data_IF_772987333741
#
_entry.id   IF_772987333741
#
_cell.length_a   1.000
_cell.length_b   1.000
_cell.length_c   1.000
_cell.angle_alpha   90.00
_cell.angle_beta   90.00
_cell.angle_gamma   90.00
#
_symmetry.space_group_name_H-M   'P 1'
#
loop_
_entity.id
_entity.type
_entity.pdbx_description
1 polymer ?
#
# COMPACT_ATOMS: atom_id res chain seq x y z
N UNK A 1 26.74 26.14 -62.31
CA UNK A 1 26.68 27.59 -63.15
C UNK A 1 25.81 28.88 -62.94
N UNK A 2 25.79 29.50 -62.29
CA UNK A 2 24.86 30.83 -61.91
C UNK A 2 24.14 31.29 -62.67
N UNK A 3 22.91 31.67 -61.98
CA UNK A 3 21.59 32.39 -62.23
C UNK A 3 20.96 32.18 -61.44
N UNK A 4 21.13 33.60 -60.79
CA UNK A 4 19.18 34.71 -60.82
C UNK A 4 18.24 34.16 -60.64
N UNK A 5 17.47 35.42 -59.60
CA UNK A 5 16.41 35.76 -59.91
C UNK A 5 15.98 36.75 -58.57
N UNK A 6 16.22 37.90 -58.01
CA UNK A 6 14.66 39.13 -57.51
C UNK A 6 14.47 39.44 -58.76
N UNK A 7 12.87 39.70 -58.52
CA UNK A 7 12.89 40.95 -58.50
C UNK A 7 11.21 41.65 -57.89
N UNK A 8 11.70 42.88 -57.52
CA UNK A 8 11.14 44.28 -57.44
C UNK A 8 9.48 44.42 -57.18
N UNK A 9 9.43 44.95 -55.63
CA UNK A 9 8.92 46.15 -55.51
C UNK A 9 7.18 46.36 -55.65
N UNK A 10 7.12 47.90 -54.92
CA UNK A 10 7.24 48.67 -53.71
C UNK A 10 5.87 49.34 -53.25
N UNK A 11 5.55 49.74 -52.27
CA UNK A 11 5.40 50.84 -51.66
C UNK A 11 4.93 51.75 -50.26
N UNK A 12 6.17 51.76 -49.61
CA UNK A 12 5.83 52.22 -48.24
C UNK A 12 5.37 53.73 -48.44
N UNK A 13 4.18 53.56 -47.46
CA UNK A 13 3.81 55.05 -46.92
C UNK A 13 3.36 55.24 -45.46
N UNK A 14 4.36 55.89 -45.20
CA UNK A 14 4.46 56.68 -43.81
C UNK A 14 3.57 56.74 -42.80
N UNK A 15 2.65 56.64 -41.94
CA UNK A 15 2.03 57.05 -40.93
C UNK A 15 2.81 57.65 -39.34
N UNK A 16 2.30 58.23 -38.61
CA UNK A 16 2.54 59.18 -37.58
C UNK A 16 3.02 58.70 -36.40
N UNK A 17 3.93 59.38 -35.40
CA UNK A 17 3.88 59.24 -34.12
C UNK A 17 3.38 58.97 -33.09
N UNK A 18 2.87 57.59 -32.48
CA UNK A 18 2.08 57.43 -31.71
C UNK A 18 2.69 57.62 -30.11
N UNK A 19 2.24 58.39 -29.12
CA UNK A 19 2.30 58.43 -27.90
C UNK A 19 2.11 56.89 -27.24
N UNK A 20 2.66 57.01 -26.13
CA UNK A 20 2.45 55.36 -25.54
C UNK A 20 1.28 55.63 -24.54
N UNK A 21 0.21 54.90 -24.72
CA UNK A 21 -0.77 55.02 -23.99
C UNK A 21 -0.30 53.19 -22.87
N UNK A 22 -0.21 54.02 -21.64
CA UNK A 22 -0.17 53.59 -20.02
C UNK A 22 -1.99 52.72 -20.15
N UNK A 23 -1.92 51.07 -20.09
CA UNK A 23 -2.66 50.16 -19.91
C UNK A 23 -2.33 49.98 -18.43
N UNK A 24 -3.92 49.63 -17.89
CA UNK A 24 -3.80 49.29 -16.53
C UNK A 24 -3.56 47.84 -16.30
N UNK A 25 -2.43 47.75 -15.17
CA UNK A 25 -1.88 45.91 -15.09
C UNK A 25 -3.23 45.86 -14.18
N UNK A 26 -3.98 44.91 -14.59
CA UNK A 26 -4.26 44.22 -13.85
C UNK A 26 -3.43 43.06 -13.65
N UNK A 27 -3.62 43.33 -12.16
CA UNK A 27 -3.08 42.49 -11.25
C UNK A 27 -3.88 40.85 -11.52
N UNK A 28 -3.55 39.95 -12.40
CA UNK A 28 -4.00 38.33 -12.37
C UNK A 28 -3.12 38.10 -11.40
N UNK A 29 -4.33 37.70 -9.97
CA UNK A 29 -4.27 37.38 -9.03
C UNK A 29 -3.65 35.61 -9.13
N UNK A 30 -2.08 34.95 -9.19
CA UNK A 30 -2.01 34.03 -9.21
C UNK A 30 -2.21 32.75 -8.49
N UNK A 31 -2.69 33.15 -7.41
CA UNK A 31 -3.47 32.37 -6.11
C UNK A 31 -4.97 31.62 -6.27
N UNK A 32 -5.73 31.80 -7.92
CA UNK A 32 -6.94 31.33 -7.73
C UNK A 32 -7.27 29.88 -8.71
N UNK A 33 -6.30 29.07 -8.46
CA UNK A 33 -6.16 27.67 -9.56
C UNK A 33 -4.99 27.24 -8.66
N UNK A 34 -5.30 27.19 -7.64
CA UNK A 34 -4.35 26.28 -6.68
C UNK A 34 -5.17 25.51 -5.57
N UNK A 35 -6.60 26.11 -5.56
CA UNK A 35 -7.73 25.30 -4.94
C UNK A 35 -8.42 23.73 -5.43
N UNK A 36 -7.67 22.62 -5.25
CA UNK A 36 -9.22 21.75 -5.18
C UNK A 36 -8.78 20.56 -6.20
N UNK A 37 -7.70 20.40 -7.07
CA UNK A 37 -7.25 19.24 -7.38
C UNK A 37 -6.60 17.85 -6.23
N UNK A 38 -7.60 17.76 -5.79
CA UNK A 38 -7.22 16.08 -4.89
C UNK A 38 -6.50 14.90 -5.70
N UNK A 39 -5.68 15.07 -5.34
CA UNK A 39 -4.60 14.20 -5.76
C UNK A 39 -5.07 13.24 -6.22
N UNK A 40 -5.30 12.80 -7.39
CA UNK A 40 -6.34 11.53 -8.19
C UNK A 40 -5.49 10.26 -7.70
N UNK A 41 -5.88 9.37 -6.98
CA UNK A 41 -5.94 7.95 -5.80
C UNK A 41 -5.19 7.09 -7.59
N UNK A 42 -4.24 6.56 -7.93
CA UNK A 42 -3.83 6.25 -8.78
C UNK A 42 -4.29 4.35 -8.49
N UNK A 43 -5.29 4.31 -9.45
CA UNK A 43 -6.04 2.93 -9.65
C UNK A 43 -4.78 1.58 -9.47
N UNK A 44 -3.77 1.79 -10.31
CA UNK A 44 -3.03 0.63 -10.11
C UNK A 44 -2.16 0.02 -9.15
N UNK A 45 -2.55 1.16 -7.90
CA UNK A 45 -1.74 0.25 -6.35
C UNK A 45 -2.81 -0.31 -5.72
N UNK A 46 -3.86 0.36 -5.96
CA UNK A 46 -5.21 -0.11 -5.53
C UNK A 46 -5.48 -1.61 -6.17
N UNK A 47 -5.85 -1.73 -7.30
CA UNK A 47 -5.95 -3.06 -8.23
C UNK A 47 -4.58 -3.79 -7.83
N UNK A 48 -3.27 -3.48 -7.76
CA UNK A 48 -1.97 -4.64 -7.37
C UNK A 48 -2.10 -4.99 -5.82
N UNK A 49 -2.24 -4.25 -4.65
CA UNK A 49 -3.37 -4.49 -3.40
C UNK A 49 -4.48 -5.73 -3.42
N UNK A 50 -5.35 -4.97 -4.26
CA UNK A 50 -6.50 -5.93 -4.23
C UNK A 50 -6.12 -7.59 -4.87
N UNK A 51 -5.45 -7.73 -5.75
CA UNK A 51 -5.02 -9.15 -6.94
C UNK A 51 -3.63 -9.39 -5.81
N UNK A 52 -2.99 -8.45 -5.32
CA UNK A 52 -1.96 -9.38 -4.25
C UNK A 52 -2.18 -9.80 -3.53
N UNK A 53 -3.95 -9.45 -2.53
CA UNK A 53 -4.38 -10.04 -1.41
C UNK A 53 -5.25 -11.16 -1.85
N UNK A 54 -6.02 -11.54 -2.92
CA UNK A 54 -6.32 -12.37 -3.67
C UNK A 54 -5.39 -13.68 -3.27
N UNK A 55 -3.80 -13.12 -4.08
CA UNK A 55 -3.67 -14.49 -4.14
C UNK A 55 -2.64 -14.88 -2.77
N UNK A 56 -2.70 -13.80 -1.77
CA UNK A 56 -2.26 -14.00 -0.36
C UNK A 56 -3.96 -15.65 0.28
N UNK A 57 -4.87 -15.18 -0.12
CA UNK A 57 -6.20 -15.87 0.53
C UNK A 57 -5.94 -17.65 -0.55
N UNK A 58 -5.30 -17.71 -1.73
CA UNK A 58 -5.71 -18.58 -2.24
C UNK A 58 -4.25 -19.35 -1.98
N UNK A 59 -3.45 -18.31 -1.61
CA UNK A 59 -1.87 -19.44 -0.96
C UNK A 59 -2.26 -19.62 0.26
N UNK A 60 -2.75 -19.19 1.08
CA UNK A 60 -3.46 -20.10 2.23
C UNK A 60 -4.34 -21.01 2.34
N UNK A 61 -5.25 -21.11 0.94
CA UNK A 61 -6.01 -22.28 0.81
C UNK A 61 -5.15 -23.60 0.05
N UNK A 62 -4.20 -23.15 -0.13
CA UNK A 62 -2.93 -24.09 -1.19
C UNK A 62 -2.56 -25.15 0.02
N UNK A 63 -2.27 -24.47 1.37
CA UNK A 63 -1.04 -24.51 2.10
C UNK A 63 -1.57 -25.98 2.51
N UNK A 64 -2.64 -26.42 2.97
CA UNK A 64 -2.46 -27.96 3.51
C UNK A 64 -2.48 -28.84 2.52
N UNK A 65 -2.89 -28.63 1.10
CA UNK A 65 -2.84 -28.99 -0.58
C UNK A 65 -1.76 -29.98 -0.66
N UNK A 66 -0.61 -29.27 -0.62
CA UNK A 66 0.55 -29.21 -0.78
C UNK A 66 1.66 -30.37 -0.85
N UNK A 67 1.40 -31.32 0.00
CA UNK A 67 1.59 -33.05 0.35
C UNK A 67 0.96 -33.58 -0.50
N UNK A 68 -0.40 -33.52 -1.22
CA UNK A 68 -1.17 -34.60 -1.41
C UNK A 68 -1.26 -33.99 -3.50
N UNK A 69 -0.61 -32.84 -3.58
CA UNK A 69 -0.85 -32.57 -4.87
C UNK A 69 0.55 -31.34 -5.03
N UNK A 70 1.59 -31.76 -6.27
CA UNK A 70 2.14 -31.19 -6.55
C UNK A 70 2.44 -29.81 -7.50
N UNK A 71 0.85 -29.64 -8.11
CA UNK A 71 0.38 -28.38 -8.34
C UNK A 71 -0.05 -27.30 -7.45
N UNK A 72 -0.30 -27.64 -6.35
CA UNK A 72 -0.64 -27.22 -5.72
C UNK A 72 0.27 -26.42 -4.55
N UNK A 73 2.23 -27.27 -4.63
CA UNK A 73 2.70 -27.08 -4.23
C UNK A 73 3.46 -26.11 -4.96
N UNK A 74 3.30 -26.52 -6.34
CA UNK A 74 4.13 -25.32 -7.17
C UNK A 74 3.29 -23.93 -7.26
N UNK A 75 2.05 -23.68 -7.38
CA UNK A 75 1.61 -22.75 -7.30
C UNK A 75 1.32 -21.77 -5.71
N UNK A 76 1.45 -22.31 -5.08
CA UNK A 76 2.14 -21.86 -3.51
C UNK A 76 3.14 -21.04 -3.29
N UNK A 77 4.50 -21.91 -3.97
CA UNK A 77 5.87 -21.29 -4.56
C UNK A 77 6.12 -20.29 -4.79
N UNK A 78 5.25 -20.70 -6.01
CA UNK A 78 5.13 -19.51 -7.06
C UNK A 78 4.63 -18.40 -6.15
N UNK A 79 3.39 -18.19 -6.08
CA UNK A 79 3.31 -17.00 -5.14
C UNK A 79 3.61 -16.65 -3.87
N UNK A 80 4.11 -17.79 -3.22
CA UNK A 80 5.10 -17.34 -2.24
C UNK A 80 6.38 -16.45 -2.30
N UNK A 81 6.54 -16.43 -3.58
CA UNK A 81 8.16 -15.78 -4.10
C UNK A 81 7.69 -14.54 -4.29
N UNK A 82 6.53 -13.81 -4.62
CA UNK A 82 6.19 -12.59 -5.21
C UNK A 82 5.47 -11.69 -4.17
N UNK A 83 4.12 -12.31 -3.97
CA UNK A 83 3.06 -11.80 -3.52
C UNK A 83 3.17 -10.90 -2.00
N UNK A 84 3.99 -11.39 -1.01
CA UNK A 84 4.77 -10.52 0.08
C UNK A 84 5.87 -9.20 -0.47
N UNK A 85 6.52 -9.88 -1.22
CA UNK A 85 7.49 -8.60 -1.74
C UNK A 85 6.92 -7.78 -2.54
N UNK A 86 5.49 -8.05 -3.25
CA UNK A 86 5.16 -7.10 -3.84
C UNK A 86 4.35 -5.99 -3.28
N UNK A 87 3.39 -6.04 -1.71
CA UNK A 87 2.47 -6.01 -1.22
C UNK A 87 4.25 -4.86 -0.40
N UNK A 88 4.83 -5.39 0.44
CA UNK A 88 6.26 -4.61 0.97
C UNK A 88 6.62 -3.36 -0.03
N UNK A 89 6.89 -3.54 -1.27
CA UNK A 89 7.18 -2.66 -2.37
C UNK A 89 6.43 -1.48 -2.06
N UNK A 90 5.01 -1.96 -2.54
CA UNK A 90 4.27 -0.83 -2.15
C UNK A 90 4.50 0.12 -1.16
N UNK A 91 4.03 -1.06 0.34
CA UNK A 91 4.56 -0.20 1.58
C UNK A 91 5.47 0.69 1.67
N UNK A 92 6.42 -0.02 0.99
CA UNK A 92 7.99 1.23 1.11
C UNK A 92 7.61 2.29 -0.11
N UNK A 93 6.96 2.03 -0.88
CA UNK A 93 7.07 2.97 -1.82
C UNK A 93 5.89 4.26 -1.43
N UNK A 94 4.81 3.77 -0.71
CA UNK A 94 4.12 5.15 0.04
C UNK A 94 4.69 5.69 1.21
N UNK A 95 5.52 4.59 1.79
CA UNK A 95 6.33 5.83 3.25
C UNK A 95 7.24 6.15 2.57
N UNK A 96 7.75 6.67 1.46
CA UNK A 96 8.89 7.90 1.34
C UNK A 96 8.13 8.63 1.69
N UNK A 97 7.44 9.30 2.01
CA UNK A 97 6.69 10.68 2.77
C UNK A 97 7.10 10.72 4.02
N UNK A 98 7.00 9.31 4.77
CA UNK A 98 7.17 9.32 6.19
C UNK A 98 8.39 10.33 7.20
N UNK A 99 8.57 11.54 7.57
CA UNK A 99 9.25 12.24 8.34
C UNK A 99 9.12 11.79 9.87
N UNK A 100 8.84 11.06 9.98
CA UNK A 100 8.57 10.80 12.04
C UNK A 100 7.94 11.81 12.71
N UNK A 101 7.52 12.82 12.21
CA UNK A 101 6.50 13.78 12.93
C UNK A 101 5.49 13.02 13.93
N UNK A 102 4.94 13.87 14.99
CA UNK A 102 3.99 13.58 15.97
C UNK A 102 2.87 12.96 15.22
N UNK A 103 2.57 13.67 14.33
CA UNK A 103 0.90 13.50 13.40
C UNK A 103 1.51 11.81 12.64
N UNK A 104 2.63 11.86 11.91
CA UNK A 104 2.53 10.54 11.67
C UNK A 104 2.72 9.85 11.85
N UNK A 105 3.76 9.36 13.29
CA UNK A 105 3.88 8.71 14.34
C UNK A 105 2.66 8.26 15.01
N UNK A 106 1.13 9.17 15.18
CA UNK A 106 0.21 9.02 15.86
C UNK A 106 -0.89 8.00 14.87
N UNK A 107 -0.91 8.38 13.31
CA UNK A 107 -1.20 7.57 12.19
C UNK A 107 -0.68 5.97 12.09
N UNK A 108 1.06 6.43 12.54
CA UNK A 108 1.36 4.78 12.32
C UNK A 108 0.82 3.84 13.75
N UNK A 109 1.17 4.41 15.19
CA UNK A 109 0.29 4.22 15.61
C UNK A 109 -1.15 3.16 15.88
N UNK A 110 -2.15 4.20 15.63
CA UNK A 110 -3.50 4.12 15.10
C UNK A 110 -3.73 2.99 14.22
N UNK A 111 -2.99 3.76 13.40
CA UNK A 111 -3.03 2.77 11.73
C UNK A 111 -2.72 0.93 11.87
N UNK A 112 -1.75 0.90 12.30
CA UNK A 112 -1.13 -0.35 12.77
C UNK A 112 -0.78 -0.91 13.69
N UNK A 113 -0.02 -0.28 14.60
CA UNK A 113 0.04 -0.72 16.06
C UNK A 113 -1.23 -1.10 17.38
N UNK A 114 -2.19 -0.25 16.98
CA UNK A 114 -3.35 -0.98 17.70
C UNK A 114 -4.02 -1.95 16.73
N UNK A 115 -4.00 -1.50 15.56
CA UNK A 115 -4.51 -3.13 14.70
C UNK A 115 -4.24 -4.69 15.15
N UNK A 116 -2.59 -4.20 15.16
CA UNK A 116 -1.84 -5.52 15.59
C UNK A 116 -2.00 -5.86 16.93
N UNK A 117 -1.99 -5.06 17.96
CA UNK A 117 -2.63 -5.70 19.56
C UNK A 117 -3.88 -6.16 19.19
N UNK A 118 -4.92 -5.45 18.68
CA UNK A 118 -5.54 -5.88 18.53
C UNK A 118 -6.32 -7.54 17.84
N UNK A 119 -5.64 -7.47 16.94
CA UNK A 119 -5.88 -8.78 16.39
C UNK A 119 -4.93 -10.01 16.55
N UNK A 120 -3.88 -9.87 17.57
CA UNK A 120 -2.67 -10.64 18.15
C UNK A 120 -4.04 -11.20 19.53
N UNK A 121 -4.63 -10.57 20.10
CA UNK A 121 -5.29 -10.64 21.18
C UNK A 121 -6.41 -11.83 20.64
N UNK A 122 -7.18 -10.96 19.74
CA UNK A 122 -8.36 -11.70 18.86
C UNK A 122 -8.02 -13.24 18.28
N UNK A 123 -6.71 -13.08 18.06
CA UNK A 123 -6.09 -14.91 17.20
C UNK A 123 -5.63 -15.59 18.34
N UNK A 124 -5.09 -14.80 19.73
CA UNK A 124 -4.85 -16.09 20.82
C UNK A 124 -5.80 -16.81 21.20
N UNK A 125 -7.23 -15.94 21.24
CA UNK A 125 -8.67 -16.13 21.63
C UNK A 125 -9.22 -17.52 20.74
N UNK A 126 -8.86 -17.12 19.21
CA UNK A 126 -9.43 -17.81 18.09
C UNK A 126 -8.74 -19.33 18.46
N UNK A 127 -7.22 -18.66 18.63
CA UNK A 127 -6.37 -20.28 19.07
C UNK A 127 -6.72 -21.03 19.69
N UNK A 128 -6.90 -20.38 20.96
CA UNK A 128 -7.16 -21.27 21.94
C UNK A 128 -8.71 -21.87 22.30
N UNK A 129 -9.56 -21.22 21.54
CA UNK A 129 -11.20 -21.96 21.57
C UNK A 129 -11.30 -22.74 20.20
N UNK A 130 -11.07 -22.22 18.88
CA UNK A 130 -11.18 -22.88 17.95
C UNK A 130 -10.03 -24.24 17.76
N UNK A 131 -9.05 -24.08 18.68
CA UNK A 131 -7.70 -25.00 17.81
C UNK A 131 -7.12 -25.47 19.08
N UNK A 132 -8.51 -25.83 20.41
CA UNK A 132 -8.19 -26.35 21.34
C UNK A 132 -6.96 -26.08 22.38
N UNK A 133 -6.61 -24.92 22.38
CA UNK A 133 -5.03 -24.88 23.04
C UNK A 133 -5.65 -23.50 23.95
N UNK A 134 -6.11 -23.87 25.24
CA UNK A 134 -6.81 -22.83 26.26
C UNK A 134 -5.29 -22.14 26.20
N UNK A 135 -4.05 -22.69 26.93
CA UNK A 135 -3.34 -22.36 28.00
C UNK A 135 -2.56 -21.40 26.87
N UNK A 136 -2.92 -20.75 25.36
CA UNK A 136 -1.81 -20.33 24.80
C UNK A 136 -1.61 -18.89 24.94
N UNK A 137 -0.25 -18.69 25.21
CA UNK A 137 -0.09 -17.15 26.07
C UNK A 137 -0.60 -16.30 24.97
N UNK A 138 -0.64 -14.83 25.61
CA UNK A 138 -1.16 -13.85 24.64
C UNK A 138 0.27 -13.18 24.43
N UNK A 139 0.99 -12.93 23.53
CA UNK A 139 2.56 -12.56 24.02
C UNK A 139 2.27 -11.41 22.41
N UNK A 140 2.48 -10.20 22.61
CA UNK A 140 2.84 -9.35 21.71
C UNK A 140 4.08 -9.34 21.34
N UNK A 141 5.32 -10.35 21.48
CA UNK A 141 6.28 -10.30 21.04
C UNK A 141 6.31 -11.32 20.21
N UNK A 142 5.72 -12.25 20.31
CA UNK A 142 5.73 -13.67 19.12
C UNK A 142 4.70 -13.45 18.65
N UNK A 143 4.75 -12.94 17.38
CA UNK A 143 3.27 -12.11 16.37
C UNK A 143 2.35 -13.73 15.93
N UNK A 144 1.50 -14.05 15.80
CA UNK A 144 0.77 -15.19 15.57
C UNK A 144 0.35 -15.04 14.17
N UNK A 145 0.68 -16.23 13.35
CA UNK A 145 0.52 -15.82 11.97
C UNK A 145 0.59 -15.19 10.59
N UNK A 146 -0.41 -14.19 10.71
CA UNK A 146 -0.41 -12.61 9.86
C UNK A 146 -0.13 -11.41 10.58
N UNK A 147 -0.04 -11.79 11.78
CA UNK A 147 -0.55 -9.78 12.44
C UNK A 147 1.97 -9.65 12.46
N UNK A 148 2.57 -10.66 12.28
CA UNK A 148 3.84 -10.00 11.58
C UNK A 148 3.88 -9.49 10.97
N UNK A 149 3.25 -9.22 9.41
CA UNK A 149 3.51 -8.25 8.86
C UNK A 149 2.99 -6.98 9.14
N UNK A 150 2.45 -6.71 10.16
CA UNK A 150 2.13 -5.34 11.16
C UNK A 150 3.05 -5.05 12.03
N UNK A 151 3.67 -6.24 12.60
CA UNK A 151 4.87 -5.38 12.92
C UNK A 151 6.20 -5.00 12.41
N UNK A 152 6.10 -5.95 11.59
CA UNK A 152 7.49 -5.48 10.20
C UNK A 152 6.98 -4.27 9.73
N UNK A 153 5.89 -4.01 9.37
CA UNK A 153 5.47 -2.35 8.83
C UNK A 153 5.61 -1.64 9.15
N UNK A 154 5.17 -1.87 10.94
CA UNK A 154 5.52 -0.72 11.89
C UNK A 154 7.07 -0.28 12.02
N UNK A 155 8.17 -1.48 11.75
CA UNK A 155 8.91 -1.36 12.72
C UNK A 155 9.83 -0.74 11.14
N UNK A 156 9.73 -1.27 9.91
CA UNK A 156 10.31 -0.56 8.46
C UNK A 156 9.67 0.89 8.19
N UNK A 157 8.38 1.47 8.88
CA UNK A 157 7.83 2.85 8.23
C UNK A 157 8.45 3.28 9.69
N UNK A 158 8.76 3.27 10.72
CA UNK A 158 9.17 4.10 11.65
C UNK A 158 10.68 3.79 11.09
N UNK A 159 11.80 3.13 11.09
CA UNK A 159 12.93 2.95 10.27
C UNK A 159 13.33 4.22 9.55
N UNK A 160 12.08 4.36 8.35
CA UNK A 160 12.19 4.88 7.40
C UNK A 160 13.11 5.99 6.78
N UNK A 161 13.20 7.67 7.70
CA UNK A 161 13.79 8.45 8.21
C UNK A 161 15.50 7.60 7.93
N UNK A 162 16.08 6.64 8.58
CA UNK A 162 17.11 6.51 8.28
C UNK A 162 17.71 6.17 7.38
N UNK A 163 16.81 5.47 6.21
CA UNK A 163 17.12 4.61 5.05
C UNK A 163 17.27 5.77 4.43
N UNK A 164 16.48 7.15 4.47
CA UNK A 164 16.80 8.56 3.82
C UNK A 164 18.00 9.15 3.76
N UNK A 165 18.46 9.03 4.69
CA UNK A 165 19.74 9.55 4.98
C UNK A 165 20.56 8.36 4.41
N UNK A 166 21.09 7.20 4.50
CA UNK A 166 22.07 6.39 3.99
C UNK A 166 22.23 6.24 2.29
N UNK A 167 23.71 6.72 2.00
CA UNK A 167 23.93 6.50 0.56
C UNK A 167 23.52 5.51 -0.23
N UNK A 168 23.79 3.88 0.01
CA UNK A 168 23.29 3.10 -0.55
C UNK A 168 22.79 1.75 0.27
N UNK A 169 21.24 2.66 0.28
CA UNK A 169 20.19 2.17 1.23
C UNK A 169 19.48 0.49 0.95
N UNK A 170 19.59 0.31 -0.53
CA UNK A 170 19.61 -0.98 -1.00
C UNK A 170 20.12 -2.08 -0.21
N UNK A 171 21.95 -1.86 -1.31
CA UNK A 171 22.60 -2.50 -0.36
C UNK A 171 23.07 -3.10 0.80
N UNK A 172 22.93 -1.98 1.23
CA UNK A 172 22.81 -2.01 3.18
C UNK A 172 22.01 -3.27 3.58
N UNK A 173 20.70 -2.84 3.12
CA UNK A 173 19.57 -3.68 3.23
C UNK A 173 19.65 -5.06 2.95
N UNK A 174 20.16 -5.50 1.67
CA UNK A 174 20.56 -7.06 1.30
C UNK A 174 21.96 -7.51 1.94
N UNK A 175 22.62 -6.89 2.35
CA UNK A 175 23.69 -7.05 3.55
C UNK A 175 22.57 -7.62 5.01
N UNK A 176 22.22 -6.97 5.72
CA UNK A 176 21.63 -7.35 6.68
C UNK A 176 20.62 -8.38 6.02
N UNK A 177 19.93 -8.46 5.30
CA UNK A 177 19.10 -9.52 4.89
C UNK A 177 19.56 -10.86 5.48
N UNK A 178 20.79 -11.05 4.09
CA UNK A 178 22.22 -11.93 3.91
C UNK A 178 22.60 -12.38 5.73
N UNK A 179 22.75 -11.52 6.40
CA UNK A 179 23.33 -11.73 7.96
C UNK A 179 22.01 -12.38 8.39
N UNK A 180 20.62 -12.24 8.30
CA UNK A 180 19.81 -12.50 9.13
C UNK A 180 19.80 -14.14 9.03
N UNK A 181 19.79 -14.43 7.13
CA UNK A 181 19.48 -15.60 6.93
C UNK A 181 21.10 -16.22 7.25
N UNK A 182 21.65 -15.84 7.97
CA UNK A 182 22.96 -16.75 8.30
C UNK A 182 23.37 -17.17 9.87
N UNK A 183 22.65 -16.24 10.71
CA UNK A 183 22.95 -15.77 12.10
C UNK A 183 21.56 -17.11 12.68
N UNK A 184 21.63 -17.77 13.49
CA UNK A 184 20.94 -18.21 13.74
C UNK A 184 20.44 -18.11 15.17
N UNK A 185 21.28 -17.23 16.73
CA UNK A 185 20.70 -16.54 17.49
C UNK A 185 20.30 -15.19 17.14
N UNK A 186 19.09 -15.02 16.26
CA UNK A 186 18.66 -13.88 16.27
C UNK A 186 17.13 -14.94 16.25
N UNK A 187 16.84 -14.53 17.70
CA UNK A 187 15.10 -15.10 18.24
C UNK A 187 13.87 -14.61 17.72
N UNK A 188 13.24 -15.75 17.79
CA UNK A 188 11.60 -15.47 16.98
C UNK A 188 11.12 -13.81 17.60
N UNK A 189 11.37 -13.23 18.46
CA UNK A 189 10.87 -12.22 19.09
C UNK A 189 10.62 -11.19 17.61
N UNK A 190 9.40 -10.31 17.57
CA UNK A 190 8.79 -9.88 16.45
C UNK A 190 8.90 -10.47 15.25
N UNK A 191 9.25 -11.84 14.99
CA UNK A 191 9.48 -12.06 13.54
C UNK A 191 10.76 -11.65 13.21
N UNK A 192 11.44 -11.45 14.13
CA UNK A 192 13.11 -10.29 13.54
C UNK A 192 13.87 -11.29 12.34
N UNK A 193 13.61 -11.97 11.89
CA UNK A 193 14.32 -12.47 11.16
C UNK A 193 13.62 -12.52 9.45
N UNK A 194 12.41 -12.45 9.75
CA UNK A 194 10.94 -12.44 8.89
C UNK A 194 11.12 -10.46 8.23
N UNK A 195 11.19 -9.83 9.64
CA UNK A 195 11.70 -8.57 8.98
C UNK A 195 12.61 -7.94 8.47
N UNK A 196 13.77 -8.57 9.15
CA UNK A 196 15.01 -8.35 8.64
C UNK A 196 15.36 -8.61 7.58
N UNK A 197 14.86 -10.41 6.28
CA UNK A 197 15.15 -11.21 5.42
C UNK A 197 14.45 -10.25 4.28
N UNK A 198 13.08 -9.98 4.98
CA UNK A 198 12.33 -8.84 3.73
C UNK A 198 12.69 -7.49 3.57
N UNK A 199 13.34 -6.43 4.60
CA UNK A 199 13.51 -5.00 4.35
C UNK A 199 13.84 -5.15 3.15
N UNK A 200 14.84 -5.60 2.34
CA UNK A 200 15.05 -5.14 1.03
C UNK A 200 14.27 -4.44 0.17
N UNK A 201 12.56 -5.36 0.18
CA UNK A 201 12.00 -5.01 -0.72
C UNK A 201 11.45 -3.72 -0.28
N UNK A 202 11.10 -3.15 1.11
CA UNK A 202 10.42 -2.07 1.42
C UNK A 202 11.60 -1.19 1.21
N UNK A 203 12.94 -1.12 1.29
CA UNK A 203 13.48 -0.04 0.78
C UNK A 203 13.85 0.56 -0.34
N UNK A 204 13.56 -1.01 -1.34
CA UNK A 204 13.48 -1.06 -2.33
C UNK A 204 12.42 -0.25 -3.23
N UNK A 205 11.03 -0.19 -2.48
CA UNK A 205 9.94 0.38 -2.61
C UNK A 205 9.95 2.10 -2.22
N UNK A 206 11.31 2.29 -1.04
CA UNK A 206 11.70 3.93 -0.87
C UNK A 206 12.20 4.44 -2.08
N UNK A 207 13.26 3.34 -2.54
CA UNK A 207 13.98 4.35 -3.60
C UNK A 207 13.40 4.24 -5.16
N UNK A 208 12.01 3.61 -5.32
CA UNK A 208 11.31 3.56 -6.49
C UNK A 208 10.85 4.63 -6.79
N UNK A 209 10.92 5.28 -8.06
CA UNK A 209 10.22 6.63 -8.82
C UNK A 209 8.77 6.10 -9.34
N UNK A 210 8.06 6.59 -9.52
CA UNK A 210 6.78 6.40 -10.75
C UNK A 210 7.18 6.04 -11.95
N UNK A 211 8.45 6.51 -12.60
CA UNK A 211 8.85 6.25 -13.91
C UNK A 211 9.18 4.80 -13.91
N UNK A 212 9.38 3.75 -12.95
CA UNK A 212 10.10 2.86 -12.70
C UNK A 212 8.65 1.64 -13.09
N UNK A 213 7.53 1.80 -12.60
CA UNK A 213 6.49 1.52 -12.30
C UNK A 213 5.49 1.75 -13.61
N UNK A 214 6.18 2.79 -14.22
CA UNK A 214 5.47 2.97 -15.60
C UNK A 214 6.51 2.00 -16.76
N UNK A 215 7.58 1.98 -16.08
CA UNK A 215 8.63 1.05 -17.13
C UNK A 215 7.86 -0.53 -17.25
N UNK A 216 7.52 -0.95 -16.52
CA UNK A 216 7.09 -2.53 -15.65
C UNK A 216 5.73 -2.76 -16.57
N UNK A 217 4.36 -1.42 -16.58
CA UNK A 217 3.88 -1.19 -17.29
C UNK A 217 3.80 -1.55 -18.64
N UNK A 218 4.44 -1.38 -19.74
CA UNK A 218 4.16 -1.01 -20.93
C UNK A 218 4.46 -2.65 -21.53
N UNK A 219 3.53 -2.67 -22.77
CA UNK A 219 3.34 -3.44 -23.43
C UNK A 219 4.06 -4.71 -23.56
N UNK A 220 5.56 -4.52 -23.66
CA UNK A 220 6.91 -5.30 -23.98
C UNK A 220 6.81 -5.95 -22.54
N UNK A 221 7.20 -5.10 -21.70
CA UNK A 221 7.10 -6.42 -19.63
C UNK A 221 5.96 -7.04 -20.00
N UNK A 222 4.91 -6.73 -20.25
CA UNK A 222 3.36 -7.80 -20.42
C UNK A 222 3.56 -8.48 -20.90
N UNK A 223 4.14 -8.48 -21.91
CA UNK A 223 4.59 -10.03 -23.30
C UNK A 223 5.63 -10.91 -22.56
N UNK A 224 6.58 -10.34 -22.32
CA UNK A 224 7.89 -11.33 -21.74
C UNK A 224 7.05 -11.40 -20.14
N UNK A 225 6.01 -11.26 -19.20
CA UNK A 225 6.05 -11.55 -18.22
C UNK A 225 5.36 -12.73 -18.37
N UNK A 226 4.80 -13.06 -19.37
CA UNK A 226 4.14 -14.79 -19.40
C UNK A 226 5.31 -15.87 -19.87
N UNK A 227 6.31 -15.83 -20.61
CA UNK A 227 7.26 -16.78 -20.31
C UNK A 227 7.92 -16.75 -19.16
N UNK A 228 8.15 -15.57 -18.54
CA UNK A 228 8.89 -15.30 -17.06
C UNK A 228 8.20 -16.43 -16.21
N UNK A 229 6.97 -16.47 -15.99
CA UNK A 229 5.72 -16.35 -15.23
C UNK A 229 6.00 -18.19 -15.54
N UNK A 230 5.48 -18.66 -16.62
CA UNK A 230 5.31 -19.68 -17.02
C UNK A 230 6.81 -20.62 -16.70
N UNK A 231 7.82 -20.17 -16.76
CA UNK A 231 9.13 -20.68 -16.51
C UNK A 231 8.66 -21.06 -15.13
N UNK A 232 8.98 -19.89 -14.34
CA UNK A 232 8.68 -19.83 -12.94
C UNK A 232 7.84 -21.12 -12.53
N UNK A 233 6.63 -20.93 -12.93
CA UNK A 233 5.87 -22.18 -12.61
C UNK A 233 6.79 -23.48 -12.56
N UNK A 234 7.16 -23.48 -13.86
CA UNK A 234 7.27 -24.94 -14.18
C UNK A 234 8.87 -25.25 -13.35
N UNK A 235 9.62 -24.22 -13.24
CA UNK A 235 10.61 -24.67 -11.98
C UNK A 235 9.95 -25.23 -10.88
N UNK A 236 9.15 -24.62 -10.46
CA UNK A 236 8.18 -24.51 -8.88
C UNK A 236 7.60 -25.89 -8.92
N UNK A 237 6.97 -26.37 -10.25
CA UNK A 237 7.22 -27.63 -10.50
C UNK A 237 7.96 -28.30 -9.84
N UNK A 238 8.61 -28.89 -10.91
CA UNK A 238 10.12 -29.38 -10.64
C UNK A 238 11.21 -29.43 -9.06
N UNK A 239 10.99 -28.26 -8.62
CA UNK A 239 11.44 -27.45 -7.03
C UNK A 239 10.32 -28.34 -6.26
N UNK A 240 9.04 -28.15 -6.13
CA UNK A 240 8.09 -28.85 -5.22
C UNK A 240 9.01 -29.99 -4.55
N UNK A 241 8.56 -30.82 -4.86
CA UNK A 241 9.43 -32.14 -4.23
C UNK A 241 11.09 -32.31 -3.88
N UNK A 242 11.37 -31.35 -4.27
CA UNK A 242 13.11 -31.25 -3.87
C UNK A 242 13.60 -30.36 -2.59
N UNK A 243 13.04 -29.16 -3.01
CA UNK A 243 13.25 -27.98 -2.05
C UNK A 243 12.39 -27.78 -0.25
N UNK A 244 13.35 -27.48 0.31
CA UNK A 244 12.81 -27.10 1.68
C UNK A 244 11.45 -25.78 1.52
N UNK A 245 10.00 -25.96 1.11
CA UNK A 245 9.06 -24.34 0.92
C UNK A 245 9.41 -23.64 2.11
N UNK A 246 9.93 -23.62 3.50
CA UNK A 246 10.17 -22.86 4.65
C UNK A 246 11.16 -22.12 3.55
N UNK A 247 11.95 -21.54 3.00
CA UNK A 247 13.02 -20.90 2.23
C UNK A 247 12.00 -20.03 2.04
N UNK A 248 10.70 -20.09 1.74
CA UNK A 248 9.87 -18.83 1.09
C UNK A 248 9.05 -18.29 2.43
N UNK A 249 9.31 -18.68 3.04
CA UNK A 249 8.74 -18.06 4.23
C UNK A 249 9.80 -16.70 5.51
N UNK A 250 11.04 -17.35 4.58
CA UNK A 250 12.13 -16.14 5.23
C UNK A 250 12.33 -16.06 6.71
N UNK A 251 11.45 -16.79 7.40
CA UNK A 251 11.59 -16.36 9.33
C UNK A 251 12.64 -17.09 9.66
N UNK A 252 13.17 -18.35 8.97
CA UNK A 252 14.28 -19.30 9.44
C UNK A 252 15.10 -18.68 9.07
N UNK A 253 17.09 -19.01 9.65
CA UNK A 253 18.18 -19.31 9.49
C UNK A 253 18.57 -20.35 8.46
N UNK A 254 19.38 -20.18 7.97
CA UNK A 254 19.63 -21.57 6.81
C UNK A 254 19.65 -22.86 7.82
N UNK A 255 20.78 -22.40 8.86
CA UNK A 255 20.92 -23.47 9.84
C UNK A 255 19.43 -24.05 10.66
N UNK A 256 18.88 -23.51 10.79
CA UNK A 256 17.27 -23.87 11.41
C UNK A 256 17.01 -24.86 10.43
N UNK A 257 16.96 -24.30 9.18
CA UNK A 257 16.09 -25.49 7.75
C UNK A 257 17.32 -26.51 7.69
N UNK A 258 18.44 -26.53 8.67
CA UNK A 258 19.10 -27.95 8.46
C UNK A 258 20.05 -27.70 7.08
N UNK A 259 20.35 -26.61 6.74
CA UNK A 259 20.89 -26.72 5.41
C UNK A 259 22.24 -26.09 5.83
N UNK A 260 23.66 -25.78 5.15
CA UNK A 260 25.15 -24.75 5.72
C UNK A 260 24.28 -23.52 5.57
N UNK A 261 25.07 -22.78 6.74
CA UNK A 261 25.27 -21.11 7.02
C UNK A 261 25.38 -21.03 5.59
N UNK A 262 26.23 -20.99 4.56
CA UNK A 262 26.74 -20.14 3.69
C UNK A 262 25.35 -20.29 2.39
N UNK A 263 24.84 -21.46 2.28
CA UNK A 263 23.15 -21.33 1.89
C UNK A 263 22.39 -20.60 1.95
N UNK A 264 22.25 -19.40 3.29
CA UNK A 264 21.76 -18.71 3.35
C UNK A 264 21.92 -17.79 3.03
N UNK A 265 22.98 -17.48 2.60
CA UNK A 265 23.69 -16.00 1.78
C UNK A 265 23.14 -16.04 0.63
N UNK A 266 23.46 -17.66 0.13
CA UNK A 266 22.89 -17.73 -1.50
C UNK A 266 21.45 -17.86 -1.95
N UNK A 267 20.94 -18.46 -1.16
CA UNK A 267 19.55 -18.26 -0.64
C UNK A 267 18.78 -16.90 -1.00
N UNK A 268 19.44 -16.23 0.25
CA UNK A 268 18.80 -14.91 0.25
C UNK A 268 18.75 -13.61 -1.15
N UNK A 269 20.07 -13.75 -1.03
CA UNK A 269 20.29 -13.25 -3.11
C UNK A 269 19.61 -13.89 -4.01
N UNK A 270 19.82 -15.14 -4.36
CA UNK A 270 18.90 -15.37 -5.52
C UNK A 270 17.43 -15.51 -5.40
N UNK A 271 16.80 -15.86 -3.94
CA UNK A 271 15.19 -15.19 -4.05
C UNK A 271 14.95 -13.94 -3.77
N UNK A 272 15.71 -13.13 -3.55
CA UNK A 272 15.81 -11.94 -4.14
C UNK A 272 15.16 -11.03 -4.96
N UNK A 273 16.33 -11.53 -5.96
CA UNK A 273 16.54 -11.63 -7.47
C UNK A 273 15.14 -11.93 -8.32
N UNK A 274 14.93 -13.45 -7.86
CA UNK A 274 13.49 -14.16 -8.54
C UNK A 274 12.32 -13.37 -8.24
N UNK A 275 12.21 -13.03 -6.72
CA UNK A 275 11.25 -12.23 -5.90
C UNK A 275 10.69 -10.89 -7.17
N UNK A 276 12.05 -10.39 -7.15
CA UNK A 276 12.08 -8.86 -7.84
C UNK A 276 11.38 -9.28 -9.52
N UNK A 277 12.09 -9.89 -10.05
CA UNK A 277 11.65 -10.78 -11.30
C UNK A 277 10.21 -10.62 -11.05
N UNK A 278 9.85 -11.25 -10.57
CA UNK A 278 7.97 -11.99 -10.69
C UNK A 278 7.11 -10.53 -9.69
N UNK A 279 7.66 -9.81 -9.13
CA UNK A 279 6.97 -8.70 -8.43
C UNK A 279 6.77 -7.37 -10.01
N UNK A 280 7.95 -7.59 -10.63
CA UNK A 280 8.05 -6.95 -11.94
C UNK A 280 7.03 -7.28 -13.08
N UNK A 281 6.83 -8.59 -12.93
CA UNK A 281 5.74 -9.50 -13.93
C UNK A 281 4.56 -9.27 -13.56
N UNK A 282 4.26 -9.10 -11.94
CA UNK A 282 2.92 -9.08 -11.41
C UNK A 282 2.44 -7.86 -11.42
N UNK A 283 3.35 -6.83 -11.54
CA UNK A 283 3.26 -5.12 -11.84
C UNK A 283 2.49 -5.15 -13.31
N UNK A 284 3.73 -5.61 -14.14
CA UNK A 284 3.14 -5.50 -15.55
C UNK A 284 1.83 -5.64 -16.00
N UNK A 285 0.92 -6.84 -15.21
CA UNK A 285 -0.58 -7.43 -15.53
C UNK A 285 -1.32 -6.71 -14.73
N UNK A 286 -0.90 -5.56 -13.50
CA UNK A 286 -1.45 -4.80 -12.95
C UNK A 286 -2.40 -3.73 -13.87
N UNK A 287 -3.94 -4.40 -14.33
CA UNK A 287 -4.27 -2.68 -14.59
C UNK A 287 -4.17 -1.58 -14.14
N UNK A 288 -3.92 -0.23 -14.76
CA UNK A 288 -3.98 0.85 -14.47
C UNK A 288 -4.88 1.65 -14.58
N UNK A 289 -5.85 1.35 -15.13
CA UNK A 289 -7.42 1.98 -15.47
C UNK A 289 -8.28 1.76 -14.24
N UNK A 290 -9.37 2.48 -14.22
CA UNK A 290 -10.13 1.70 -13.00
C UNK A 290 -10.93 1.12 -13.29
N UNK A 291 -10.95 -0.17 -12.60
CA UNK A 291 -12.16 -1.54 -12.46
C UNK A 291 -13.22 -1.38 -11.81
N UNK A 292 -14.16 -2.47 -11.82
CA UNK A 292 -14.83 -2.61 -10.49
C UNK A 292 -14.25 -2.96 -9.05
N UNK A 293 -13.28 -3.46 -9.42
CA UNK A 293 -12.93 -4.39 -7.89
C UNK A 293 -11.51 -3.17 -7.50
N UNK A 294 -11.20 -2.05 -8.27
CA UNK A 294 -10.50 -1.14 -7.63
C UNK A 294 -10.76 -0.52 -6.22
N UNK A 295 -12.41 -0.58 -5.99
CA UNK A 295 -12.87 -0.23 -4.82
C UNK A 295 -12.26 -0.87 -3.53
N UNK A 296 -12.17 -2.49 -4.20
CA UNK A 296 -11.63 -3.12 -2.84
C UNK A 296 -10.28 -3.22 -2.40
N UNK A 297 -9.60 -2.54 -3.32
CA UNK A 297 -8.19 -1.93 -2.93
C UNK A 297 -7.55 -1.35 -1.76
N UNK A 298 -8.91 -0.73 -1.25
CA UNK A 298 -9.45 -0.36 0.18
C UNK A 298 -9.44 -0.45 1.56
N UNK A 299 -9.89 -1.84 1.14
CA UNK A 299 -10.23 -3.14 2.30
C UNK A 299 -9.28 -4.20 2.42
N UNK A 300 -8.14 -3.80 1.98
CA UNK A 300 -6.60 -5.24 1.75
C UNK A 300 -6.74 -5.68 3.10
N UNK A 301 -6.67 -4.42 3.90
CA UNK A 301 -6.39 -4.94 5.52
C UNK A 301 -7.32 -5.48 5.97
N UNK A 302 -8.33 -5.42 5.41
CA UNK A 302 -9.46 -6.10 6.19
C UNK A 302 -9.53 -7.26 5.85
N UNK A 303 -9.63 -7.74 4.59
CA UNK A 303 -9.54 -8.65 3.72
C UNK A 303 -7.76 -9.56 4.46
N UNK A 304 -7.00 -8.94 4.71
CA UNK A 304 -5.99 -9.47 5.36
C UNK A 304 -6.09 -9.96 6.47
N UNK A 305 -6.62 -9.45 7.71
CA UNK A 305 -6.69 -9.74 8.84
C UNK A 305 -7.98 -10.65 9.22
N UNK A 306 -9.17 -10.15 8.35
CA UNK A 306 -9.81 -10.91 8.66
C UNK A 306 -10.03 -12.43 7.47
N UNK A 307 -9.78 -12.70 7.07
CA UNK A 307 -9.20 -13.99 6.01
C UNK A 307 -8.56 -15.34 7.20
N UNK A 308 -7.44 -14.52 7.86
CA UNK A 308 -6.58 -15.51 8.69
C UNK A 308 -7.62 -16.42 9.79
N UNK A 309 -8.52 -15.68 10.46
CA UNK A 309 -9.85 -16.58 11.15
C UNK A 309 -10.38 -17.96 9.94
N UNK A 310 -10.45 -17.63 8.77
CA UNK A 310 -11.28 -18.85 8.07
C UNK A 310 -10.10 -19.77 7.72
N UNK A 311 -9.21 -19.28 7.37
CA UNK A 311 -7.70 -19.62 6.67
C UNK A 311 -7.36 -20.82 7.66
N UNK A 312 -7.27 -20.56 9.22
CA UNK A 312 -6.63 -21.15 10.13
C UNK A 312 -8.43 -21.98 11.36
N UNK A 313 -9.47 -21.43 10.77
CA UNK A 313 -10.51 -22.49 10.89
C UNK A 313 -10.92 -23.50 10.44
N UNK A 314 -10.52 -23.33 8.85
CA UNK A 314 -10.66 -24.43 7.95
C UNK A 314 -9.46 -25.67 8.54
N UNK A 315 -8.68 -25.31 9.11
CA UNK A 315 -7.91 -26.30 9.41
C UNK A 315 -8.13 -26.46 10.83
N UNK A 316 -8.70 -26.18 11.63
CA UNK A 316 -8.84 -26.54 13.14
C UNK A 316 -10.21 -27.06 13.15
N UNK A 317 -11.09 -27.03 12.45
CA UNK A 317 -12.25 -27.91 12.00
C UNK A 317 -12.25 -28.62 10.96
N UNK A 318 -11.11 -29.14 10.53
CA UNK A 318 -10.69 -30.48 9.68
C UNK A 318 -11.41 -30.08 8.27
N UNK A 319 -11.80 -28.98 7.86
CA UNK A 319 -12.33 -28.73 6.11
C UNK A 319 -11.94 -29.26 5.20
N UNK A 320 -10.56 -29.61 5.23
CA UNK A 320 -9.83 -30.73 4.25
C UNK A 320 -9.61 -31.67 4.49
N UNK A 321 -10.16 -32.69 5.68
CA UNK A 321 -10.41 -33.78 5.56
C UNK A 321 -11.37 -34.89 4.56
N UNK A 322 -12.34 -34.10 3.68
CA UNK A 322 -12.94 -34.58 2.77
C UNK A 322 -12.28 -34.64 1.51
N UNK A 323 -12.35 -35.89 1.07
CA UNK A 323 -11.47 -36.48 0.06
C UNK A 323 -11.34 -35.89 -1.35
N UNK A 324 -13.03 -35.48 -1.73
CA UNK A 324 -12.93 -34.43 -2.60
C UNK A 324 -12.68 -33.31 -2.93
N UNK A 325 -12.21 -32.55 -1.68
CA UNK A 325 -11.30 -31.47 -1.49
C UNK A 325 -9.51 -31.42 -2.49
N UNK A 326 -9.28 -33.09 -2.06
CA UNK A 326 -7.82 -33.41 -2.54
C UNK A 326 -7.85 -33.73 -4.09
N UNK A 327 -8.89 -33.69 -5.14
CA UNK A 327 -9.42 -33.65 -6.45
C UNK A 327 -9.07 -32.66 -6.91
N UNK A 328 -8.57 -32.65 -8.32
CA UNK A 328 -8.29 -31.40 -9.26
C UNK A 328 -10.04 -30.44 -8.83
N UNK A 329 -10.99 -31.62 -8.81
CA UNK A 329 -11.80 -29.73 -9.21
C UNK A 329 -12.14 -29.75 -7.84
N UNK A 330 -11.57 -30.31 -5.91
CA UNK A 330 -11.87 -29.86 -5.41
C UNK A 330 -10.92 -28.43 -4.73
N UNK A 331 -9.39 -28.81 -5.43
CA UNK A 331 -8.42 -27.75 -5.47
C UNK A 331 -9.01 -26.50 -6.21
N UNK A 332 -9.58 -26.51 -7.06
CA UNK A 332 -9.86 -25.48 -7.98
C UNK A 332 -11.23 -24.95 -7.44
N UNK A 333 -12.25 -25.67 -6.52
CA UNK A 333 -13.56 -24.93 -5.79
C UNK A 333 -12.89 -24.12 -4.64
N UNK A 334 -11.83 -25.07 -3.94
CA UNK A 334 -11.16 -24.31 -2.55
C UNK A 334 -10.28 -23.11 -3.20
N UNK A 335 -9.94 -22.91 -4.39
CA UNK A 335 -9.41 -21.76 -5.27
C UNK A 335 -10.27 -20.63 -5.35
N UNK A 336 -11.42 -21.07 -5.87
CA UNK A 336 -12.37 -19.99 -6.13
C UNK A 336 -13.28 -19.81 -5.07
N UNK A 337 -13.53 -20.49 -3.77
CA UNK A 337 -13.92 -20.14 -2.76
C UNK A 337 -12.68 -18.96 -1.78
N UNK A 338 -11.41 -19.31 -1.95
CA UNK A 338 -10.58 -18.55 -1.53
C UNK A 338 -10.69 -17.09 -1.80
N UNK A 339 -10.59 -17.14 -3.32
CA UNK A 339 -10.46 -15.66 -4.28
C UNK A 339 -12.28 -14.82 -3.54
N UNK A 340 -13.30 -15.75 -3.82
CA UNK A 340 -14.53 -15.42 -3.38
C UNK A 340 -14.75 -14.95 -2.06
N UNK A 341 -14.39 -15.35 -0.76
CA UNK A 341 -14.05 -15.05 0.35
C UNK A 341 -13.24 -13.82 0.86
N UNK A 342 -12.28 -13.87 -0.01
CA UNK A 342 -11.44 -12.31 0.09
C UNK A 342 -12.05 -11.23 -0.39
N UNK A 343 -12.47 -11.66 -1.18
CA UNK A 343 -13.45 -10.09 -2.35
C UNK A 343 -14.18 -9.79 -1.68
N UNK A 344 -15.25 -10.74 -1.40
CA UNK A 344 -16.08 -10.56 0.29
C UNK A 344 -16.00 -9.94 1.31
N UNK A 345 -14.62 -9.92 1.42
CA UNK A 345 -14.12 -8.87 3.12
C UNK A 345 -13.14 -7.86 2.62
N UNK A 346 -13.26 -7.68 1.44
CA UNK A 346 -12.54 -6.23 1.05
C UNK A 346 -13.79 -5.26 0.73
N UNK A 347 -14.91 -5.50 1.13
CA UNK A 347 -16.29 -4.76 0.50
C UNK A 347 -16.25 -3.67 1.69
N UNK A 348 -17.10 -2.69 1.07
CA UNK A 348 -17.23 -2.08 2.40
C UNK A 348 -18.01 -1.97 3.13
N UNK A 349 -19.01 -2.69 3.48
CA UNK A 349 -20.07 -3.37 4.09
C UNK A 349 -19.19 -3.46 5.41
N UNK A 350 -18.22 -4.77 5.36
CA UNK A 350 -17.09 -5.53 6.42
C UNK A 350 -16.22 -4.10 6.67
N UNK A 351 -15.51 -3.12 5.54
CA UNK A 351 -14.46 -2.21 6.51
C UNK A 351 -15.67 -1.05 7.32
N UNK A 352 -17.18 -1.17 6.83
CA UNK A 352 -17.84 -0.38 8.01
C UNK A 352 -17.99 -0.84 9.61
N UNK A 353 -18.42 -1.81 9.50
CA UNK A 353 -18.37 -3.21 10.51
C UNK A 353 -17.45 -2.84 11.31
N UNK A 354 -16.01 -3.48 10.85
CA UNK A 354 -14.68 -3.94 11.63
C UNK A 354 -13.80 -2.39 11.57
N UNK A 355 -14.25 -0.98 11.24
CA UNK A 355 -13.70 0.11 11.41
C UNK A 355 -12.78 0.31 12.85
N UNK A 356 -14.09 0.05 13.66
CA UNK A 356 -13.45 0.45 15.65
C UNK A 356 -11.94 -0.36 15.46
N UNK A 357 -11.76 -1.60 14.86
CA UNK A 357 -10.68 -2.24 15.16
C UNK A 357 -9.64 -1.95 14.52
N UNK A 358 -9.58 -1.58 13.05
CA UNK A 358 -8.63 -1.73 11.91
C UNK A 358 -8.25 0.46 11.79
N UNK A 359 -9.32 0.63 11.71
CA UNK A 359 -9.00 2.70 12.00
C UNK A 359 -9.33 3.08 13.10
N UNK A 360 -8.99 2.71 14.48
CA UNK A 360 -9.20 3.54 15.81
C UNK A 360 -8.44 4.87 15.76
N UNK A 361 -9.41 6.34 15.86
CA UNK A 361 -9.13 7.61 15.79
C UNK A 361 -8.26 7.83 16.74
N UNK A 362 -8.28 7.36 17.93
CA UNK A 362 -7.78 7.18 19.71
C UNK A 362 -7.45 8.62 19.60
N UNK A 363 -8.66 9.73 19.55
CA UNK A 363 -8.47 11.10 19.90
C UNK A 363 -8.33 11.32 21.35
N UNK A 364 -8.41 10.30 22.23
CA UNK A 364 -8.60 10.74 23.67
C UNK A 364 -7.59 10.17 23.96
N UNK A 365 -6.26 9.52 23.38
CA UNK A 365 -5.22 8.66 24.02
C UNK A 365 -4.16 9.43 23.36
N UNK A 366 -3.89 10.87 22.76
CA UNK A 366 -3.18 11.43 22.23
C UNK A 366 -3.33 13.03 22.89
N UNK A 367 -2.28 14.01 23.50
CA UNK A 367 -2.09 15.32 23.73
C UNK A 367 -2.74 16.05 22.49
N UNK A 368 -4.02 16.69 22.53
CA UNK A 368 -4.30 17.89 21.08
C UNK A 368 -3.48 18.94 21.32
N UNK A 369 -2.90 18.93 20.08
CA UNK A 369 -1.74 20.09 19.89
C UNK A 369 -2.57 21.04 20.40
N UNK A 370 -1.62 21.83 21.42
CA UNK A 370 -2.09 23.12 21.61
C UNK A 370 -2.16 24.13 20.41
N UNK A 371 -1.17 24.06 20.10
CA UNK A 371 -0.91 24.95 18.65
C UNK A 371 -2.14 24.77 17.39
N UNK A 372 -2.15 23.87 17.32
CA UNK A 372 -3.26 23.02 16.58
C UNK A 372 -4.68 23.60 16.65
N UNK A 373 -5.15 23.15 18.05
CA UNK A 373 -6.22 24.40 18.89
C UNK A 373 -6.01 25.66 18.57
N UNK A 374 -4.83 26.25 18.76
CA UNK A 374 -5.06 27.89 18.89
C UNK A 374 -5.35 28.35 17.27
N UNK A 375 -4.43 27.49 16.64
CA UNK A 375 -4.33 27.57 15.32
C UNK A 375 -5.94 27.54 14.42
N UNK A 376 -6.36 26.60 14.61
CA UNK A 376 -7.54 26.36 14.90
C UNK A 376 -8.87 27.50 15.31
N UNK A 377 -8.81 27.81 16.48
CA UNK A 377 -9.17 28.83 17.25
C UNK A 377 -8.97 30.08 15.86
N UNK A 378 -8.15 30.73 16.12
CA UNK A 378 -7.54 31.68 15.50
C UNK A 378 -8.29 31.45 13.41
N UNK A 379 -8.40 30.60 12.93
CA UNK A 379 -8.78 30.64 11.72
C UNK A 379 -10.57 30.97 12.02
N UNK A 380 -11.35 30.04 13.37
CA UNK A 380 -12.66 30.44 13.38
C UNK A 380 -12.89 31.75 13.22
N UNK A 381 -12.18 32.35 14.56
CA UNK A 381 -12.56 33.87 14.68
C UNK A 381 -12.25 34.71 13.47
N UNK A 382 -11.18 34.30 12.60
CA UNK A 382 -11.35 34.94 11.36
C UNK A 382 -12.55 35.32 10.28
N UNK A 383 -13.33 33.81 10.34
CA UNK A 383 -14.12 33.29 9.55
C UNK A 383 -15.54 33.92 10.59
N UNK A 384 -15.34 34.14 11.64
CA UNK A 384 -16.67 34.94 12.31
C UNK A 384 -16.86 36.36 11.74
N UNK A 385 -15.39 37.05 12.02
CA UNK A 385 -15.14 38.69 11.58
C UNK A 385 -15.68 38.74 10.27
N UNK A 386 -15.24 38.14 8.96
CA UNK A 386 -15.53 37.89 8.00
C UNK A 386 -17.44 37.51 7.66
N UNK A 387 -18.12 36.62 8.71
CA UNK A 387 -19.30 36.48 8.31
C UNK A 387 -19.96 38.19 9.51
N UNK A 388 -19.28 38.77 10.36
CA UNK A 388 -19.89 40.02 10.74
C UNK A 388 -19.94 41.35 9.80
N UNK A 389 -18.29 40.92 9.53
CA UNK A 389 -18.29 42.35 8.17
C UNK A 389 -19.57 42.01 6.95
N UNK A 390 -19.89 40.82 6.39
CA UNK A 390 -20.91 40.49 5.41
C UNK A 390 -22.27 40.80 5.97
N UNK A 391 -22.52 40.66 7.06
CA UNK A 391 -24.18 41.07 8.03
C UNK A 391 -24.21 42.49 7.98
N UNK A 392 -22.87 43.25 7.96
CA UNK A 392 -22.92 44.21 8.37
C UNK A 392 -23.09 45.31 6.82
N UNK A 393 -22.41 44.85 5.80
CA UNK A 393 -22.19 45.47 4.33
C UNK A 393 -24.15 44.89 4.01
N UNK A 394 -24.68 43.39 4.42
CA UNK A 394 -26.01 43.24 3.79
C UNK A 394 -26.88 44.74 4.37
N UNK A 395 -26.62 44.60 5.81
CA UNK A 395 -27.33 45.66 6.86
C UNK A 395 -27.65 47.12 5.95
N UNK A 396 -26.13 47.77 5.81
CA UNK A 396 -25.85 48.56 5.28
C UNK A 396 -26.48 49.37 3.74
N UNK A 397 -26.77 47.82 2.56
CA UNK A 397 -27.31 47.93 1.29
C UNK A 397 -28.87 47.80 1.57
N UNK A 398 -29.48 47.25 2.89
CA UNK A 398 -30.75 47.68 3.22
C UNK A 398 -31.24 48.57 3.20
N UNK A 399 -30.14 49.47 4.21
CA UNK A 399 -31.19 50.89 4.90
C UNK A 399 -30.54 51.80 3.83
N UNK A 400 -29.80 51.57 2.67
CA UNK A 400 -29.50 52.45 1.21
C UNK A 400 -30.62 52.41 0.56
N UNK A 401 -31.14 51.09 0.56
CA UNK A 401 -32.32 50.69 -0.27
C UNK A 401 -33.69 50.88 0.19
N UNK A 402 -33.78 51.25 1.54
CA UNK A 402 -35.03 51.91 2.47
C UNK A 402 -35.22 53.65 2.23
N UNK A 403 -33.46 54.16 2.15
CA UNK A 403 -33.65 55.43 2.08
C UNK A 403 -33.86 55.85 0.12
N UNK A 404 -33.39 55.30 -0.39
CA UNK A 404 -33.84 55.74 -2.21
C UNK A 404 -35.07 55.54 -2.33
N UNK A 405 -36.08 54.39 -1.42
CA UNK A 405 -37.88 54.20 -1.66
C UNK A 405 -38.25 55.45 -0.60
N UNK A 406 -37.63 56.01 0.17
CA UNK A 406 -38.06 57.04 1.05
C UNK A 406 -38.05 58.42 0.20
N UNK A 407 -36.80 58.62 -0.60
CA UNK A 407 -36.80 59.55 -1.40
C UNK A 407 -37.83 59.88 -2.82
N UNK A 408 -38.36 58.45 -3.01
CA UNK A 408 -39.25 58.27 -4.09
C UNK A 408 -40.64 58.40 -4.04
N UNK A 409 -41.10 58.45 -2.64
CA UNK A 409 -42.24 58.77 -2.21
C UNK A 409 -42.67 60.36 -2.27
N UNK A 410 -43.85 60.90 -3.58
CA UNK A 410 -44.00 62.02 -3.84
C UNK A 410 -44.55 62.33 -2.34
N UNK A 411 -44.43 63.90 -1.93
CA UNK A 411 -44.88 64.23 -0.89
C UNK A 411 -46.18 64.70 -1.89
N UNK A 412 -47.37 64.26 -1.05
CA UNK A 412 -48.47 64.59 -1.64
C UNK A 412 -49.27 65.82 0.06
#
# INVERSE_FOLDING_TARGET
MSETARPTGPHALALPPQRPTLRPLTTANPGAHAAGRSKQRDSFFDNAKYLAIVLVAMGHAWEPLRGDSRAAAALYITVYTFHMPAFIVISGYFSRSFDASAQRIRRLVTGIAVPYVIFEVAYTFFKRWAGDDPDYPISLLDPWYLTWFLAALFIWRLTTPLWKLVRWPLPIALAIAVLASVSPDIGDDLDLQRVLQFLPFFVLGLVLKPAHFQMVRRREARILALPVFAAALAFAYWAAPRMNAAWFYRRDSAQELAAPGWSGAVMTIALFGCSLILVACFFAWVPGRKLWFTALGAGTLYGYLLHGFLAKGSRFWDWYDADWVHRPLGEITVTLLAGTVITLLCTPPVQRVFRFAMEPRMTWAFRQDATALARGKGLAQVEGQRQQEQKQQEQKLQEQEQQEQKQKEPAE
#
